data_IF_872766043537
#
_entry.id   IF_872766043537
#
_cell.length_a   1.000
_cell.length_b   1.000
_cell.length_c   1.000
_cell.angle_alpha   90.00
_cell.angle_beta   90.00
_cell.angle_gamma   90.00
#
_symmetry.space_group_name_H-M   'P 1'
#
loop_
_entity.id
_entity.type
_entity.pdbx_description
1 polymer ?
#
# COMPACT_ATOMS: atom_id res chain seq x y z
N UNK A 1 13.04 8.79 10.97
CA UNK A 1 12.10 9.82 10.42
C UNK A 1 12.58 10.78 11.26
N UNK A 2 12.03 12.17 10.90
CA UNK A 2 12.57 13.29 11.43
C UNK A 2 11.75 13.63 12.24
N UNK A 3 11.56 14.50 13.39
CA UNK A 3 10.67 15.08 14.46
C UNK A 3 9.01 15.31 13.96
N UNK A 4 9.77 16.04 13.37
CA UNK A 4 8.84 17.21 12.53
C UNK A 4 7.42 16.22 11.64
N UNK A 5 7.60 15.33 11.16
CA UNK A 5 7.12 14.52 10.33
C UNK A 5 6.25 13.72 11.53
N UNK A 6 6.90 13.19 12.51
CA UNK A 6 6.00 12.45 13.83
C UNK A 6 4.86 13.68 14.01
N UNK A 7 5.23 14.74 14.82
CA UNK A 7 4.72 15.63 15.47
C UNK A 7 3.66 16.05 14.44
N UNK A 8 3.54 16.26 12.86
CA UNK A 8 2.73 16.71 11.93
C UNK A 8 1.45 15.07 11.80
N UNK A 9 2.89 13.94 11.76
CA UNK A 9 1.51 12.76 12.02
C UNK A 9 0.24 12.89 13.13
N UNK A 10 0.99 13.02 14.73
CA UNK A 10 0.26 13.24 15.87
C UNK A 10 -0.78 14.43 15.85
N UNK A 11 -0.83 15.57 15.10
CA UNK A 11 -1.86 16.52 14.99
C UNK A 11 -2.83 15.73 13.92
N UNK A 12 -2.52 15.41 13.35
CA UNK A 12 -3.42 14.79 12.64
C UNK A 12 -4.46 13.64 13.15
N UNK A 13 -3.58 12.70 13.79
CA UNK A 13 -4.21 11.70 14.60
C UNK A 13 -5.51 12.08 15.34
N UNK A 14 -5.04 13.04 16.16
CA UNK A 14 -6.13 13.73 16.70
C UNK A 14 -7.34 14.22 15.95
N UNK A 15 -7.61 13.93 14.97
CA UNK A 15 -9.00 14.26 14.65
C UNK A 15 -9.55 12.98 13.75
N UNK A 16 -8.77 11.98 13.85
CA UNK A 16 -9.18 10.57 13.13
C UNK A 16 -9.21 9.26 14.06
N UNK A 17 -9.74 8.38 14.70
CA UNK A 17 -10.09 7.20 15.55
C UNK A 17 -9.27 6.46 14.63
N UNK A 18 -9.56 5.95 13.03
CA UNK A 18 -9.40 4.96 12.84
C UNK A 18 -8.90 5.05 11.86
N UNK A 19 -8.02 4.67 10.88
CA UNK A 19 -7.60 4.94 9.68
C UNK A 19 -8.14 3.66 8.86
N UNK A 20 -8.72 3.42 7.80
CA UNK A 20 -9.00 1.83 6.94
C UNK A 20 -8.51 2.30 5.82
N UNK A 21 -7.54 0.98 5.88
CA UNK A 21 -6.02 0.55 4.70
C UNK A 21 -6.95 -0.73 3.69
N UNK A 22 -7.27 -0.29 2.79
CA UNK A 22 -7.30 -0.90 1.37
C UNK A 22 -5.67 -1.40 0.76
N UNK A 23 -6.10 -2.83 1.16
CA UNK A 23 -5.01 -3.76 0.16
C UNK A 23 -5.15 -4.52 -1.04
N UNK A 24 -4.55 -4.21 -2.25
CA UNK A 24 -5.03 -5.47 -2.76
C UNK A 24 -4.37 -7.29 -2.81
N UNK A 25 -4.97 -8.45 -2.84
CA UNK A 25 -4.73 -9.43 -2.15
C UNK A 25 -3.16 -9.98 -2.28
N UNK A 26 -2.48 -9.59 -3.46
CA UNK A 26 -0.81 -10.03 -3.62
C UNK A 26 -0.10 -8.89 -3.04
N UNK A 27 -0.46 -7.78 -1.94
CA UNK A 27 0.33 -7.29 -1.47
C UNK A 27 -0.05 -7.69 0.23
N UNK A 28 -1.06 -8.21 0.12
CA UNK A 28 -1.81 -8.44 1.79
C UNK A 28 -0.40 -9.34 3.05
N UNK A 29 0.69 -9.80 2.71
CA UNK A 29 2.02 -10.50 3.11
C UNK A 29 2.99 -9.38 3.40
N UNK A 30 2.76 -8.18 2.69
CA UNK A 30 3.75 -6.86 1.99
C UNK A 30 3.54 -5.73 3.23
N UNK A 31 4.65 -5.19 2.92
CA UNK A 31 5.02 -3.61 3.53
C UNK A 31 4.71 -3.11 3.78
N UNK A 32 3.00 -2.82 3.90
CA UNK A 32 2.50 -1.85 4.28
C UNK A 32 1.69 -2.34 5.84
N UNK A 33 1.42 -3.61 5.97
CA UNK A 33 1.35 -4.61 7.17
C UNK A 33 2.12 -4.66 7.81
N UNK A 34 3.69 -4.52 7.60
CA UNK A 34 4.77 -4.31 8.61
C UNK A 34 5.02 -3.02 8.94
N UNK A 35 4.57 -1.81 8.20
CA UNK A 35 4.41 -0.66 9.07
C UNK A 35 3.85 -0.16 9.93
N UNK A 36 1.74 -1.10 9.60
CA UNK A 36 1.07 -1.36 10.43
C UNK A 36 0.96 -1.23 11.40
N UNK A 37 2.13 -2.40 11.78
CA UNK A 37 2.51 -2.98 13.06
C UNK A 37 3.50 -2.49 13.89
N UNK A 38 4.38 -1.43 13.22
CA UNK A 38 5.26 -0.66 13.79
C UNK A 38 5.00 0.51 14.21
N UNK A 39 4.20 0.85 13.33
CA UNK A 39 2.78 2.43 13.92
C UNK A 39 2.13 2.56 14.74
N UNK A 40 1.42 0.85 15.05
CA UNK A 40 0.84 0.67 16.65
C UNK A 40 1.78 0.33 17.57
N UNK A 41 2.71 -0.50 17.47
CA UNK A 41 3.95 -0.73 18.45
C UNK A 41 4.34 0.79 18.93
N UNK A 42 4.83 1.59 18.40
CA UNK A 42 5.82 2.41 18.69
C UNK A 42 5.80 4.11 18.34
N UNK A 43 4.39 4.58 17.77
CA UNK A 43 4.28 5.80 17.12
C UNK A 43 3.20 6.86 17.31
N UNK A 44 2.07 5.61 17.14
CA UNK A 44 0.66 6.37 17.70
C UNK A 44 -0.32 6.04 17.39
N UNK A 45 -1.33 5.83 18.29
CA UNK A 45 -2.37 5.74 18.83
C UNK A 45 -3.41 5.47 17.74
N UNK A 46 -3.43 4.67 17.04
CA UNK A 46 -4.12 4.69 16.12
C UNK A 46 -4.73 2.96 15.90
N UNK A 47 -6.39 3.32 15.57
CA UNK A 47 -7.03 1.63 15.46
C UNK A 47 -6.79 2.08 14.11
N UNK A 48 -6.44 0.43 13.75
CA UNK A 48 -6.40 0.39 11.73
C UNK A 48 -7.52 -0.69 11.53
N UNK A 49 -8.29 -0.63 10.18
CA UNK A 49 -9.44 -1.23 9.84
C UNK A 49 -8.92 -2.13 8.66
N UNK A 50 -9.27 -3.07 8.01
CA UNK A 50 -8.92 -3.86 7.09
C UNK A 50 -10.10 -3.72 6.02
N UNK A 51 -11.24 -3.22 5.56
CA UNK A 51 -12.23 -3.82 4.43
C UNK A 51 -11.82 -4.36 3.53
N UNK A 52 -12.68 -5.25 3.17
CA UNK A 52 -12.17 -5.75 1.93
C UNK A 52 -12.69 -5.29 0.39
N UNK A 53 -13.55 -3.59 0.74
CA UNK A 53 -14.45 -3.21 -0.32
C UNK A 53 -13.79 -2.44 -0.92
N UNK A 54 -14.15 -1.89 -2.02
CA UNK A 54 -13.64 -0.59 -2.76
C UNK A 54 -12.97 0.47 -2.33
N UNK A 55 -12.08 0.84 -3.09
CA UNK A 55 -11.08 1.92 -2.74
C UNK A 55 -11.86 3.05 -2.29
N UNK A 56 -13.25 3.46 -2.64
CA UNK A 56 -13.78 4.60 -2.10
C UNK A 56 -13.95 4.33 -0.60
N UNK A 57 -13.74 3.58 0.34
CA UNK A 57 -14.18 3.61 1.26
C UNK A 57 -12.87 3.67 2.43
N UNK A 58 -11.91 3.47 1.87
CA UNK A 58 -10.34 3.61 1.99
C UNK A 58 -10.14 5.21 2.67
N UNK A 59 -8.84 5.15 3.61
CA UNK A 59 -7.96 6.29 3.98
C UNK A 59 -6.85 6.19 2.86
N UNK A 60 -6.13 4.77 2.63
CA UNK A 60 -5.17 4.48 2.47
C UNK A 60 -5.38 3.22 1.35
N UNK A 61 -5.08 2.99 -0.07
CA UNK A 61 -4.98 1.92 -0.77
C UNK A 61 -3.45 1.73 -1.04
N UNK A 62 -2.83 0.40 -0.86
CA UNK A 62 -1.98 -0.04 -1.41
C UNK A 62 -2.42 -1.09 -2.66
N UNK A 63 -1.94 -0.39 -3.83
CA UNK A 63 -2.32 -1.35 -4.88
C UNK A 63 -0.96 -1.17 -6.02
N UNK A 64 -1.29 -1.98 -7.45
CA UNK A 64 -1.10 -1.63 -8.25
C UNK A 64 -1.56 -0.84 -9.22
N UNK A 65 -1.04 0.63 -9.33
CA UNK A 65 -1.72 1.67 -10.29
C UNK A 65 -1.27 1.62 -11.62
N UNK A 66 -2.08 2.38 -12.76
CA UNK A 66 -1.52 2.65 -13.76
C UNK A 66 -1.83 3.95 -13.72
N UNK A 67 -0.51 5.42 -13.49
CA UNK A 67 -1.13 6.53 -13.30
C UNK A 67 -1.96 7.28 -14.29
N UNK A 68 -1.44 6.76 -15.54
CA UNK A 68 -3.14 7.02 -16.75
C UNK A 68 -4.48 7.07 -16.10
N UNK A 69 -4.54 6.57 -15.80
CA UNK A 69 -6.53 5.70 -15.33
C UNK A 69 -7.05 6.43 -14.13
N UNK A 70 -5.65 7.11 -13.14
CA UNK A 70 -5.75 7.98 -11.67
C UNK A 70 -5.68 8.84 -11.82
N UNK A 71 -5.28 9.22 -12.70
CA UNK A 71 -4.66 10.94 -12.90
C UNK A 71 -6.49 11.87 -12.20
N UNK A 72 -5.86 12.67 -11.38
CA UNK A 72 -6.62 13.42 -10.25
C UNK A 72 -7.81 13.03 -9.93
N UNK A 73 -7.74 11.32 -9.28
CA UNK A 73 -8.40 11.14 -8.39
C UNK A 73 -7.93 10.71 -7.29
N UNK A 74 -6.95 10.64 -7.10
CA UNK A 74 -5.92 10.53 -5.90
C UNK A 74 -4.47 11.28 -6.21
N UNK A 75 -3.68 11.32 -4.62
CA UNK A 75 -2.03 11.70 -4.73
C UNK A 75 -1.56 10.12 -4.75
N UNK A 76 -0.36 10.01 -5.41
CA UNK A 76 0.33 8.76 -5.45
C UNK A 76 1.64 8.54 -4.68
N UNK A 77 1.72 7.78 -4.05
CA UNK A 77 3.01 7.57 -2.82
C UNK A 77 3.79 6.13 -3.58
N UNK A 78 4.67 6.38 -4.52
CA UNK A 78 5.23 5.28 -4.79
C UNK A 78 6.08 4.78 -3.51
N UNK A 79 5.60 3.70 -3.24
CA UNK A 79 6.70 2.84 -2.55
C UNK A 79 7.89 2.10 -2.58
N UNK A 80 7.53 1.65 -4.06
CA UNK A 80 8.33 0.70 -4.95
C UNK A 80 8.21 0.31 -6.22
N UNK A 81 8.61 0.29 -7.41
CA UNK A 81 8.26 -0.81 -8.64
C UNK A 81 8.36 -2.61 -8.81
N UNK A 82 7.51 -2.54 -9.19
CA UNK A 82 7.17 -3.99 -9.31
C UNK A 82 7.55 -3.97 -10.36
N UNK A 83 8.21 -4.93 -10.87
CA UNK A 83 8.57 -5.46 -12.49
C UNK A 83 7.51 -6.21 -12.83
N UNK A 84 6.63 -5.39 -13.66
CA UNK A 84 5.67 -6.80 -14.42
C UNK A 84 5.98 -7.63 -15.46
N UNK A 85 6.29 -8.88 -14.69
CA UNK A 85 6.42 -10.13 -15.80
C UNK A 85 5.68 -11.04 -15.67
N UNK A 86 5.69 -12.19 -16.87
CA UNK A 86 4.95 -13.05 -17.44
C UNK A 86 5.45 -13.94 -16.93
N UNK A 87 4.66 -15.08 -15.65
CA UNK A 87 5.66 -16.05 -15.40
C UNK A 87 4.78 -17.36 -16.59
N UNK A 88 5.87 -18.12 -17.56
CA UNK A 88 5.74 -19.20 -18.21
C UNK A 88 5.50 -20.30 -17.40
N UNK A 89 5.15 -21.79 -17.95
CA UNK A 89 5.14 -22.63 -17.69
C UNK A 89 7.03 -23.24 -18.70
N UNK A 90 7.69 -24.29 -17.43
CA UNK A 90 9.10 -24.26 -17.93
C UNK A 90 9.00 -25.38 -19.01
N UNK A 91 8.01 -25.93 -19.98
CA UNK A 91 7.97 -26.50 -20.98
C UNK A 91 6.97 -25.83 -21.94
N UNK A 92 6.92 -24.62 -21.82
CA UNK A 92 6.26 -23.64 -22.90
C UNK A 92 7.49 -22.97 -23.80
N UNK A 93 7.07 -23.31 -25.14
CA UNK A 93 8.41 -22.48 -26.09
C UNK A 93 8.81 -21.82 -25.77
N UNK A 94 8.12 -20.24 -25.08
CA UNK A 94 8.92 -19.28 -24.35
C UNK A 94 9.84 -19.24 -23.20
N UNK A 95 9.45 -20.39 -22.59
CA UNK A 95 10.17 -20.81 -21.69
C UNK A 95 12.04 -21.22 -21.97
N UNK A 96 12.07 -21.92 -23.78
CA UNK A 96 13.11 -22.41 -23.68
C UNK A 96 13.81 -21.17 -25.06
N UNK A 97 12.85 -20.10 -24.96
CA UNK A 97 13.77 -18.76 -25.78
C UNK A 97 14.52 -18.43 -24.73
N UNK A 98 15.68 -19.08 -24.41
CA UNK A 98 16.69 -18.19 -23.34
C UNK A 98 17.11 -16.72 -24.31
N UNK A 99 16.92 -15.47 -23.39
CA UNK A 99 17.62 -14.73 -24.28
C UNK A 99 18.99 -14.60 -24.53
#
# INVERSE_FOLDING_TARGET
>A
MSKLAIEKGRSIASQKEIIKIGTADIFKPRLLMKFVNYFKEHIFPYDFAFPHTSEAECDVVEAIYCDIAWKGHCQFYELFQTPLAVAVNSNHPLALKKR
#
